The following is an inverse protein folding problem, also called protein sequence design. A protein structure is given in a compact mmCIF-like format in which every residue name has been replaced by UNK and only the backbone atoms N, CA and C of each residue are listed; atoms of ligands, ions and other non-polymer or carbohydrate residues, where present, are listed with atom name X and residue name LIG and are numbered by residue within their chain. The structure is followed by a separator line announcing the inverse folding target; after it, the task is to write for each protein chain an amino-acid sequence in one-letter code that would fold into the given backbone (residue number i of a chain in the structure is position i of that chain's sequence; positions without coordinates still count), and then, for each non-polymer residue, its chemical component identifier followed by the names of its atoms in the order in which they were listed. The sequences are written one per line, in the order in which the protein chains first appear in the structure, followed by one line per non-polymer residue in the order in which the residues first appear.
data_IF_827010537761
#
_entry.id   IF_827010537761
#
_cell.length_a   1.000
_cell.length_b   1.000
_cell.length_c   1.000
_cell.angle_alpha   90.00
_cell.angle_beta   90.00
_cell.angle_gamma   90.00
#
_symmetry.space_group_name_H-M   'P 1'
#
loop_
_entity.id
_entity.type
_entity.pdbx_description
1 polymer ?
#
# COMPACT_ATOMS: atom_id res chain seq x y z
N UNK A 1 -24.02 -20.04 -2.97
CA UNK A 1 -23.86 -18.90 -2.08
C UNK A 1 -22.95 -17.82 -2.53
N UNK A 2 -23.73 -16.87 -3.29
CA UNK A 2 -23.23 -15.28 -3.92
C UNK A 2 -23.13 -14.50 -3.14
N UNK A 3 -21.79 -14.42 -2.45
CA UNK A 3 -21.11 -13.44 -1.49
C UNK A 3 -21.27 -11.90 -1.96
N UNK A 4 -22.17 -11.00 -2.54
CA UNK A 4 -22.38 -10.28 -2.41
C UNK A 4 -22.47 -9.19 -1.72
N UNK A 5 -21.18 -8.37 -1.20
CA UNK A 5 -21.38 -7.42 -0.29
C UNK A 5 -22.39 -6.20 -0.49
N UNK A 6 -23.49 -6.38 0.27
CA UNK A 6 -24.57 -5.41 -0.12
C UNK A 6 -24.08 -4.13 0.25
N UNK A 7 -24.45 -2.94 -0.66
CA UNK A 7 -24.33 -1.58 -0.18
C UNK A 7 -24.13 -1.27 0.84
N UNK A 8 -24.76 -1.78 2.24
CA UNK A 8 -24.54 -1.17 3.31
C UNK A 8 -23.41 -1.78 4.22
N UNK A 9 -23.07 -3.03 3.78
CA UNK A 9 -21.85 -3.44 4.34
C UNK A 9 -20.95 -2.40 3.62
N UNK A 10 -20.67 -2.52 2.52
CA UNK A 10 -19.40 -1.53 2.03
C UNK A 10 -19.45 -0.37 2.84
N UNK A 11 -20.80 0.61 3.22
CA UNK A 11 -20.78 1.48 3.54
C UNK A 11 -20.36 1.47 5.16
N UNK A 12 -20.72 0.11 5.86
CA UNK A 12 -20.35 0.17 7.17
C UNK A 12 -18.33 -0.23 7.95
N UNK A 13 -17.85 -0.83 6.66
CA UNK A 13 -16.87 -0.81 6.57
C UNK A 13 -15.88 0.20 6.12
N UNK A 14 -16.36 0.86 5.41
CA UNK A 14 -16.10 2.60 4.86
C UNK A 14 -15.99 3.16 6.03
N UNK A 15 -16.94 3.48 6.93
CA UNK A 15 -17.41 4.11 8.21
C UNK A 15 -16.29 3.65 9.16
N UNK A 16 -16.33 2.41 9.59
CA UNK A 16 -15.30 1.93 10.11
C UNK A 16 -13.66 1.79 9.91
N UNK A 17 -13.13 1.74 8.40
CA UNK A 17 -12.38 2.12 8.09
C UNK A 17 -11.65 4.04 8.62
N UNK A 18 -12.72 4.64 8.24
CA UNK A 18 -12.67 6.03 8.92
C UNK A 18 -12.28 6.57 10.28
N UNK A 19 -13.20 5.86 10.67
CA UNK A 19 -12.91 5.86 12.39
C UNK A 19 -12.06 5.72 12.80
N UNK A 20 -10.95 4.32 12.62
CA UNK A 20 -10.23 3.70 13.14
C UNK A 20 -8.63 4.46 12.77
N UNK A 21 -8.82 4.91 11.65
CA UNK A 21 -7.73 6.07 11.13
C UNK A 21 -7.98 7.45 11.71
N UNK A 22 -8.73 8.03 12.11
CA UNK A 22 -9.38 9.51 13.07
C UNK A 22 -8.73 8.69 14.49
N UNK A 23 -9.06 7.61 14.73
CA UNK A 23 -8.88 7.58 16.54
C UNK A 23 -7.22 7.49 16.35
N UNK A 24 -6.73 6.95 15.77
CA UNK A 24 -5.22 6.36 15.36
C UNK A 24 -4.52 8.01 15.49
N UNK A 25 -4.62 9.20 14.31
CA UNK A 25 -4.16 10.52 14.24
C UNK A 25 -4.58 10.97 15.29
N UNK A 26 -5.85 10.90 16.20
CA UNK A 26 -6.01 11.93 17.40
C UNK A 26 -5.05 11.14 18.55
N UNK A 27 -4.90 9.61 18.79
CA UNK A 27 -3.82 9.42 19.73
C UNK A 27 -2.64 9.59 19.49
N UNK A 28 -1.83 10.03 18.31
CA UNK A 28 -0.70 10.47 18.13
C UNK A 28 -0.62 11.96 18.42
N UNK A 29 -1.74 12.70 17.68
CA UNK A 29 -1.46 13.95 18.16
C UNK A 29 -1.76 14.58 19.56
N UNK A 30 -2.55 13.82 20.69
CA UNK A 30 -2.27 13.68 21.89
C UNK A 30 -1.38 13.29 22.29
N UNK A 31 -0.91 12.40 22.13
CA UNK A 31 0.01 11.38 22.78
C UNK A 31 1.66 11.30 22.25
N UNK A 32 1.76 11.06 20.98
CA UNK A 32 2.66 10.59 20.04
C UNK A 32 3.79 11.48 20.82
N UNK A 33 4.01 12.91 21.06
CA UNK A 33 4.73 14.06 21.66
C UNK A 33 5.96 13.61 20.82
N UNK A 34 6.01 14.20 19.22
CA UNK A 34 6.64 13.95 18.22
C UNK A 34 7.46 12.77 17.65
N UNK A 35 7.35 12.14 18.84
CA UNK A 35 7.93 10.14 18.86
C UNK A 35 7.33 9.21 18.00
N UNK A 36 6.37 9.53 17.22
CA UNK A 36 5.57 8.95 16.47
C UNK A 36 5.43 9.32 15.18
N UNK A 37 5.70 8.57 13.79
CA UNK A 37 5.18 8.87 12.67
C UNK A 37 3.88 8.15 12.35
N UNK A 38 3.04 8.92 11.82
CA UNK A 38 1.72 8.31 10.74
C UNK A 38 1.98 8.32 9.35
N UNK A 39 2.31 7.14 8.72
CA UNK A 39 1.89 6.73 7.02
C UNK A 39 0.49 6.14 7.08
N UNK A 40 -0.02 7.20 6.12
CA UNK A 40 -1.26 7.79 5.97
C UNK A 40 -1.56 6.15 4.58
N UNK A 41 -2.23 5.59 4.83
CA UNK A 41 -2.18 4.03 3.84
C UNK A 41 -3.75 4.54 2.96
N UNK A 42 -4.35 4.88 3.76
CA UNK A 42 -5.50 5.30 3.00
C UNK A 42 -5.38 6.26 1.66
N UNK A 43 -5.07 7.72 1.72
CA UNK A 43 -4.45 8.22 0.95
C UNK A 43 -3.37 8.00 0.21
N UNK A 44 -2.79 7.02 0.59
CA UNK A 44 -1.46 6.00 -0.35
C UNK A 44 -2.13 5.32 -1.37
N UNK A 45 -3.02 4.48 -0.91
CA UNK A 45 -3.91 3.39 -2.22
C UNK A 45 -4.69 4.25 -2.93
N UNK A 46 -5.62 4.81 -2.58
CA UNK A 46 -6.36 6.14 -3.18
C UNK A 46 -5.73 6.51 -4.29
N UNK A 47 -4.29 7.27 -3.91
CA UNK A 47 -3.19 7.85 -4.93
C UNK A 47 -2.61 7.22 -5.90
N UNK A 48 -2.19 5.52 -5.47
CA UNK A 48 -1.82 4.74 -6.08
C UNK A 48 -3.18 4.31 -7.36
N UNK A 49 -3.87 4.14 -6.91
CA UNK A 49 -5.38 3.64 -8.31
C UNK A 49 -5.37 5.06 -8.97
N UNK A 50 -5.24 5.62 -8.80
CA UNK A 50 -5.42 6.88 -9.79
C UNK A 50 -4.20 7.30 -10.85
N UNK A 51 -2.71 6.72 -10.18
CA UNK A 51 -1.44 7.92 -10.79
C UNK A 51 -0.91 6.42 -11.10
N UNK A 52 -1.11 4.72 -11.37
CA UNK A 52 -0.19 3.57 -12.05
C UNK A 52 -0.73 3.29 -13.24
N UNK A 53 -0.72 2.62 -14.08
CA UNK A 53 0.73 2.52 -14.11
C UNK A 53 2.16 3.41 -13.87
N UNK A 54 3.21 3.09 -13.33
CA UNK A 54 4.09 4.11 -13.33
C UNK A 54 5.61 3.37 -13.45
N UNK A 55 6.70 4.09 -13.67
CA UNK A 55 7.45 3.60 -13.82
C UNK A 55 9.08 4.28 -12.56
N UNK A 56 8.99 3.25 -11.98
CA UNK A 56 9.57 3.46 -10.12
C UNK A 56 10.81 2.99 -10.37
N UNK A 57 12.06 3.24 -10.30
CA UNK A 57 13.24 3.26 -10.28
C UNK A 57 13.71 2.56 -11.95
N UNK A 58 12.96 2.67 -12.85
CA UNK A 58 13.53 1.80 -13.86
C UNK A 58 12.16 0.73 -13.96
N UNK A 59 11.39 0.38 -13.17
CA UNK A 59 10.86 -1.10 -13.37
C UNK A 59 8.86 0.09 -13.43
N UNK A 60 8.50 -0.62 -14.37
CA UNK A 60 7.26 -0.90 -14.80
C UNK A 60 6.26 -1.46 -13.76
N UNK A 61 5.64 -0.23 -12.49
CA UNK A 61 4.64 -1.29 -12.06
C UNK A 61 3.04 -0.89 -11.78
N UNK A 62 2.41 -1.86 -12.16
CA UNK A 62 0.96 -1.59 -12.37
C UNK A 62 0.13 -1.96 -10.58
N UNK A 63 -1.09 -0.77 -10.68
CA UNK A 63 -2.01 -1.40 -9.46
C UNK A 63 -2.93 -2.43 -10.10
N UNK A 64 -2.45 -3.48 -10.03
CA UNK A 64 -2.96 -4.50 -10.41
C UNK A 64 -2.20 -6.00 -9.83
N UNK A 65 -2.88 -7.40 -10.11
CA UNK A 65 -2.72 -8.31 -9.67
C UNK A 65 -2.31 -9.35 -11.25
N UNK A 66 -1.91 -8.53 -12.21
CA UNK A 66 -1.57 -9.40 -13.67
C UNK A 66 0.10 -9.36 -13.50
N UNK A 67 0.82 -9.89 -13.93
CA UNK A 67 2.43 -10.52 -13.69
C UNK A 67 2.67 -9.99 -15.11
N UNK A 68 3.64 -9.35 -15.99
CA UNK A 68 5.22 -9.58 -14.70
C UNK A 68 4.73 -8.15 -13.88
N UNK A 69 3.93 -7.01 -14.38
CA UNK A 69 4.15 -5.95 -13.71
C UNK A 69 3.30 -5.18 -12.69
N UNK A 70 2.24 -6.00 -12.15
CA UNK A 70 1.76 -5.94 -10.88
C UNK A 70 2.02 -6.24 -9.77
N UNK A 71 1.35 -5.04 -8.66
CA UNK A 71 2.11 -4.89 -7.35
C UNK A 71 1.11 -5.65 -6.12
N UNK A 72 0.45 -6.77 -7.07
CA UNK A 72 -0.92 -7.12 -6.20
C UNK A 72 -0.53 -8.77 -6.43
N UNK A 73 -0.92 -9.47 -5.15
CA UNK A 73 -0.51 -11.07 -5.60
C UNK A 73 -1.96 -11.72 -6.09
N UNK A 74 -2.03 -12.86 -6.47
CA UNK A 74 -2.94 -13.54 -6.97
C UNK A 74 -4.31 -13.47 -6.28
N UNK A 75 -4.62 -12.76 -5.07
CA UNK A 75 -5.82 -13.37 -4.11
C UNK A 75 -6.42 -11.27 -4.18
N UNK A 76 -5.20 -10.78 -4.99
CA UNK A 76 -5.79 -9.43 -5.27
C UNK A 76 -6.08 -8.83 -4.03
N UNK A 77 -5.38 -9.78 -2.68
CA UNK A 77 -5.80 -8.60 -1.48
C UNK A 77 -4.44 -8.01 -0.60
N UNK A 78 -3.99 -8.99 -0.76
CA UNK A 78 -2.00 -8.93 -0.39
C UNK A 78 -1.39 -8.23 -1.42
N UNK A 79 -0.37 -7.22 -1.19
CA UNK A 79 0.83 -6.77 -1.90
C UNK A 79 2.02 -8.45 -2.58
N UNK A 80 2.18 -7.92 -3.44
CA UNK A 80 3.31 -8.90 -4.01
C UNK A 80 4.82 -8.04 -3.42
N UNK A 81 5.99 -8.82 -3.60
CA UNK A 81 7.38 -8.67 -3.09
C UNK A 81 7.30 -6.76 -4.03
N UNK A 82 6.75 -6.47 -4.62
CA UNK A 82 6.56 -4.68 -5.50
C UNK A 82 5.92 -3.54 -4.45
N UNK A 83 4.58 -4.31 -4.30
CA UNK A 83 3.56 -3.77 -3.55
C UNK A 83 3.76 -3.48 -2.52
N UNK A 84 4.45 -4.22 -1.68
CA UNK A 84 5.34 -4.26 0.02
C UNK A 84 6.06 -3.02 0.15
N UNK A 85 7.25 -3.19 -1.68
CA UNK A 85 8.50 -2.35 -1.65
C UNK A 85 7.81 -1.01 -1.21
N UNK A 86 6.55 -0.21 -2.55
CA UNK A 86 6.30 0.96 -2.16
C UNK A 86 5.41 1.02 -0.69
N UNK A 87 5.08 0.27 -0.49
CA UNK A 87 4.51 0.08 1.52
C UNK A 87 5.98 0.27 2.35
N UNK A 88 6.44 -0.36 1.96
CA UNK A 88 7.76 0.19 3.04
C UNK A 88 8.00 1.43 2.38
N UNK A 89 8.64 2.07 1.43
CA UNK A 89 8.68 3.16 1.13
C UNK A 89 7.62 4.37 1.84
N UNK A 90 6.39 4.02 1.78
CA UNK A 90 5.76 5.11 2.11
C UNK A 90 5.52 5.38 3.69
N UNK A 91 6.13 4.02 4.64
CA UNK A 91 6.87 3.69 6.02
C UNK A 91 7.89 4.88 6.18
N UNK A 92 8.96 4.57 4.88
CA UNK A 92 9.86 5.77 4.97
C UNK A 92 10.16 6.84 4.67
N UNK A 93 9.12 7.50 3.77
CA UNK A 93 8.28 9.10 3.95
C UNK A 93 8.20 9.78 4.90
N UNK A 94 7.02 8.51 5.82
CA UNK A 94 7.03 9.26 6.96
C UNK A 94 7.86 9.21 8.36
N UNK A 95 8.48 8.19 8.06
CA UNK A 95 9.97 8.42 8.83
C UNK A 95 11.02 9.97 8.96
N UNK A 96 10.63 9.66 7.41
CA UNK A 96 11.84 11.12 7.03
C UNK A 96 11.14 12.19 7.09
N UNK A 97 10.02 12.40 7.02
CA UNK A 97 9.11 13.77 7.09
C UNK A 97 9.11 13.78 8.81
N UNK A 98 8.89 12.95 9.44
CA UNK A 98 8.68 13.39 10.98
C UNK A 98 9.97 13.16 11.58
N UNK A 99 10.92 12.74 11.56
CA UNK A 99 12.57 13.00 12.36
C UNK A 99 13.28 13.18 11.54
N UNK A 100 13.16 14.04 10.38
CA UNK A 100 14.37 14.82 9.13
C UNK A 100 15.49 13.08 9.19
N UNK A 101 15.22 12.09 9.04
CA UNK A 101 15.79 11.01 9.01
C UNK A 101 16.26 10.71 7.36
N UNK A 102 17.23 10.13 6.42
CA UNK A 102 17.56 9.87 5.09
C UNK A 102 17.35 8.28 5.17
N UNK A 103 16.34 7.75 5.37
CA UNK A 103 16.55 6.23 5.20
C UNK A 103 15.93 6.41 3.07
N UNK A 104 16.19 5.30 2.98
CA UNK A 104 16.70 5.50 1.92
C UNK A 104 15.41 4.12 1.40
N UNK A 105 14.46 4.67 0.34
CA UNK A 105 13.86 3.93 -0.49
C UNK A 105 14.39 2.28 -1.37
N UNK A 106 13.65 1.78 -1.24
CA UNK A 106 13.84 0.41 -1.89
C UNK A 106 13.28 0.25 -3.86
N UNK A 107 14.03 -0.35 -4.38
CA UNK A 107 13.51 -0.54 -5.49
C UNK A 107 12.26 -1.28 -5.78
N UNK A 108 11.22 -1.44 -6.71
CA UNK A 108 10.36 -2.50 -6.77
C UNK A 108 11.06 -3.47 -7.77
N UNK A 109 12.17 -3.07 -8.45
CA UNK A 109 13.10 -3.43 -9.21
C UNK A 109 13.40 -4.63 -8.76
N UNK A 110 14.22 -4.59 -7.32
CA UNK A 110 15.25 -5.55 -6.53
C UNK A 110 14.77 -7.01 -5.84
N UNK A 111 12.93 -7.11 -6.32
CA UNK A 111 12.43 -7.77 -5.38
C UNK A 111 10.90 -8.80 -6.89
N UNK A 112 10.83 -9.95 -5.94
CA UNK A 112 9.90 -10.40 -7.16
C UNK A 112 8.74 -10.25 -7.18
N UNK A 113 8.39 -9.83 -8.12
CA UNK A 113 6.72 -9.54 -8.68
C UNK A 113 5.99 -11.00 -8.57
N UNK A 114 4.42 -11.39 -8.64
CA UNK A 114 3.91 -12.37 -9.35
C UNK A 114 4.61 -13.27 -10.40
N UNK A 115 4.52 -14.59 -10.75
CA UNK A 115 5.31 -14.68 -12.08
C UNK A 115 4.36 -15.77 -12.46
N UNK A 116 4.59 -15.44 -13.87
CA UNK A 116 3.73 -16.72 -14.77
C UNK A 116 3.96 -18.24 -14.30
N UNK A 117 2.85 -19.18 -14.84
CA UNK A 117 3.27 -20.17 -14.71
C UNK A 117 4.35 -20.52 -15.24
N UNK A 118 5.30 -21.04 -15.39
CA UNK A 118 6.25 -21.91 -15.52
C UNK A 118 5.59 -22.90 -16.42
N UNK A 119 5.47 -22.61 -17.64
CA UNK A 119 5.46 -24.65 -18.69
C UNK A 119 6.37 -25.37 -18.42
N UNK A 120 5.96 -26.19 -17.68
CA UNK A 120 6.82 -27.48 -17.61
C UNK A 120 6.65 -28.19 -18.98
N UNK A 121 8.33 -27.94 -19.53
CA UNK A 121 8.46 -28.19 -20.69
C UNK A 121 8.93 -30.15 -20.18
#
# INVERSE_FOLDING_TARGET
MYIFLLVQKLTYLETQRLTFNGMIKQAVATYGDGRIAVADFDGFFANLAGTMPATIDGTVVEYSFLPPTGMWSVDGLLPNGRGYTLMANKFIDAINNTFGATVPHGSPGDVPGTRLPATVD
#
